data_IF_275141701645
#
_entry.id   IF_275141701645
#
_cell.length_a   1.000
_cell.length_b   1.000
_cell.length_c   1.000
_cell.angle_alpha   90.00
_cell.angle_beta   90.00
_cell.angle_gamma   90.00
#
_symmetry.space_group_name_H-M   'P 1'
#
loop_
_entity.id
_entity.type
_entity.pdbx_description
1 polymer ?
#
# COMPACT_ATOMS: atom_id res chain seq x y z
N UNK A 1 22.82 -1.64 -7.18
CA UNK A 1 22.06 -2.08 -8.64
C UNK A 1 20.77 -3.50 -8.08
N UNK A 2 21.53 -4.42 -7.14
CA UNK A 2 21.24 -6.01 -7.03
C UNK A 2 19.50 -5.49 -6.33
N UNK A 3 19.29 -4.32 -5.23
CA UNK A 3 18.00 -4.14 -4.75
C UNK A 3 17.24 -3.29 -5.36
N UNK A 4 17.56 -2.57 -6.14
CA UNK A 4 16.59 -2.12 -7.25
C UNK A 4 15.86 -2.69 -8.54
N UNK A 5 16.99 -3.77 -8.48
CA UNK A 5 16.29 -4.87 -9.50
C UNK A 5 14.96 -5.20 -8.81
N UNK A 6 15.44 -5.70 -7.28
CA UNK A 6 14.67 -7.14 -6.48
C UNK A 6 13.54 -6.40 -6.57
N UNK A 7 13.65 -4.75 -6.09
CA UNK A 7 12.51 -3.57 -5.68
C UNK A 7 11.62 -3.70 -7.04
N UNK A 8 11.96 -3.71 -8.19
CA UNK A 8 11.26 -3.28 -9.76
C UNK A 8 10.39 -4.73 -10.46
N UNK A 9 11.06 -5.88 -9.87
CA UNK A 9 11.07 -7.21 -10.09
C UNK A 9 9.22 -7.67 -9.28
N UNK A 10 9.96 -7.71 -7.81
CA UNK A 10 9.08 -8.14 -6.75
C UNK A 10 7.37 -7.14 -6.85
N UNK A 11 7.51 -5.66 -6.86
CA UNK A 11 6.91 -4.59 -7.37
C UNK A 11 5.52 -5.11 -8.29
N UNK A 12 6.32 -4.99 -9.11
CA UNK A 12 5.67 -5.35 -10.78
C UNK A 12 4.72 -6.88 -10.43
N UNK A 13 5.64 -7.96 -10.21
CA UNK A 13 4.64 -9.29 -9.85
C UNK A 13 4.00 -9.26 -8.69
N UNK A 14 4.20 -8.57 -7.51
CA UNK A 14 3.05 -8.23 -6.59
C UNK A 14 2.12 -7.92 -7.24
N UNK A 15 1.75 -6.32 -7.74
CA UNK A 15 1.19 -5.97 -8.14
C UNK A 15 -0.26 -7.11 -9.28
N UNK A 16 0.39 -7.83 -9.68
CA UNK A 16 -0.38 -8.20 -10.69
C UNK A 16 -1.06 -9.71 -9.85
N UNK A 17 0.02 -10.48 -8.84
CA UNK A 17 -0.94 -11.40 -7.84
C UNK A 17 -1.66 -10.63 -6.59
N UNK A 18 -1.45 -9.53 -6.02
CA UNK A 18 -2.67 -8.53 -5.61
C UNK A 18 -3.78 -8.49 -6.77
N UNK A 19 -3.54 -8.23 -7.67
CA UNK A 19 -4.67 -7.53 -8.07
C UNK A 19 -5.54 -9.40 -8.57
N UNK A 20 -5.40 -10.23 -8.82
CA UNK A 20 -5.90 -11.10 -8.81
C UNK A 20 -6.41 -11.61 -7.95
N UNK A 21 -5.34 -11.73 -6.45
CA UNK A 21 -5.97 -12.00 -5.50
C UNK A 21 -7.71 -11.41 -5.24
N UNK A 22 -8.14 -10.16 -5.63
CA UNK A 22 -8.92 -9.15 -6.05
C UNK A 22 -9.78 -9.54 -6.97
N UNK A 23 -9.98 -10.83 -7.24
CA UNK A 23 -10.82 -11.56 -8.07
C UNK A 23 -12.09 -12.49 -7.07
N UNK A 24 -13.29 -12.32 -7.82
CA UNK A 24 -13.97 -13.16 -6.85
C UNK A 24 -13.68 -14.26 -6.12
N UNK A 25 -12.82 -15.14 -6.81
CA UNK A 25 -12.33 -16.50 -6.70
C UNK A 25 -11.19 -16.58 -5.34
N UNK A 26 -10.14 -15.34 -5.66
CA UNK A 26 -8.89 -15.11 -5.14
C UNK A 26 -9.37 -14.91 -3.40
N UNK A 27 -10.29 -13.78 -3.85
CA UNK A 27 -10.55 -12.73 -2.62
C UNK A 27 -11.42 -13.81 -1.66
N UNK A 28 -12.26 -14.86 -2.19
CA UNK A 28 -12.73 -15.75 -1.24
C UNK A 28 -12.16 -17.07 -0.95
N UNK A 29 -11.23 -17.14 -1.55
CA UNK A 29 -10.43 -18.36 -0.85
C UNK A 29 -9.03 -18.29 -0.35
N UNK A 30 -8.88 -17.14 -0.69
CA UNK A 30 -6.91 -16.67 -0.32
C UNK A 30 -6.78 -15.19 0.55
N UNK A 31 -7.35 -14.59 0.01
CA UNK A 31 -7.21 -12.75 0.71
C UNK A 31 -7.91 -12.30 1.19
N UNK A 32 -9.01 -12.94 1.31
CA UNK A 32 -10.12 -12.33 2.43
C UNK A 32 -9.99 -12.41 3.78
N UNK A 33 -9.08 -13.23 4.30
CA UNK A 33 -7.85 -13.13 6.21
C UNK A 33 -6.90 -12.04 6.01
N UNK A 34 -5.98 -11.49 4.43
CA UNK A 34 -5.83 -10.53 4.77
C UNK A 34 -6.54 -9.10 5.11
N UNK A 35 -7.91 -9.12 4.38
CA UNK A 35 -8.93 -8.17 4.43
C UNK A 35 -9.53 -7.88 5.73
N UNK A 36 -9.65 -9.09 6.84
CA UNK A 36 -10.51 -9.58 7.79
C UNK A 36 -10.04 -8.19 8.47
N UNK A 37 -9.06 -7.62 8.43
CA UNK A 37 -8.87 -6.31 9.66
C UNK A 37 -8.82 -4.72 8.64
N UNK A 38 -10.02 -4.23 8.56
CA UNK A 38 -10.08 -3.10 7.88
C UNK A 38 -9.55 -1.62 8.34
N UNK A 39 -8.89 -2.25 9.05
CA UNK A 39 -7.90 -0.85 10.07
C UNK A 39 -6.43 -2.10 10.21
N UNK A 40 -5.64 -2.28 9.04
CA UNK A 40 -4.87 -2.92 9.76
C UNK A 40 -3.67 -2.37 10.83
N UNK A 41 -2.76 -3.42 11.20
CA UNK A 41 -1.77 -2.36 12.07
C UNK A 41 -0.05 -3.04 11.30
N UNK A 42 0.93 -2.63 11.37
CA UNK A 42 2.48 -3.45 11.47
C UNK A 42 2.30 -4.82 11.79
N UNK A 43 1.83 -5.03 12.35
CA UNK A 43 1.95 -6.86 12.89
C UNK A 43 0.94 -7.45 12.43
N UNK A 44 0.02 -7.15 11.80
CA UNK A 44 -0.96 -7.69 10.73
C UNK A 44 -0.94 -7.27 9.46
N UNK A 45 0.68 -6.94 9.20
CA UNK A 45 1.23 -6.94 7.63
C UNK A 45 1.41 -8.22 6.71
N UNK A 46 1.97 -9.25 7.62
CA UNK A 46 1.93 -10.78 7.43
C UNK A 46 0.46 -11.75 8.03
N UNK A 47 0.17 -11.02 8.70
CA UNK A 47 -1.60 -11.92 8.52
C UNK A 47 -2.20 -12.08 7.64
N UNK A 48 -2.02 -13.32 7.15
CA UNK A 48 -2.69 -13.85 5.92
C UNK A 48 -2.80 -15.09 5.67
N UNK A 49 -3.79 -15.96 4.35
CA UNK A 49 -3.79 -17.17 3.66
C UNK A 49 -2.20 -17.74 4.14
N UNK A 50 -1.90 -19.06 3.90
CA UNK A 50 -0.37 -19.63 3.76
C UNK A 50 -0.79 -19.49 2.08
N UNK A 51 -1.37 -20.02 1.80
CA UNK A 51 -1.31 -19.59 0.10
C UNK A 51 -1.04 -17.95 -0.79
N UNK A 52 -1.52 -16.94 0.11
CA UNK A 52 -0.81 -15.48 0.05
C UNK A 52 0.25 -15.82 0.25
N UNK A 53 0.23 -16.07 1.42
CA UNK A 53 2.23 -15.85 1.75
C UNK A 53 3.01 -16.91 0.75
N UNK A 54 2.73 -18.15 0.24
CA UNK A 54 3.50 -18.28 -0.82
C UNK A 54 3.74 -17.91 -2.49
N UNK A 55 2.83 -17.37 -2.57
CA UNK A 55 2.06 -16.13 -3.60
C UNK A 55 3.62 -14.84 -3.44
N UNK A 56 3.18 -14.42 -2.26
CA UNK A 56 3.73 -12.87 -1.95
C UNK A 56 5.54 -13.32 -2.27
N UNK A 57 5.45 -14.97 -1.37
CA UNK A 57 7.34 -15.10 -1.33
C UNK A 57 7.93 -16.00 -2.91
N UNK A 58 7.08 -16.23 -3.93
CA UNK A 58 7.83 -16.20 -5.17
C UNK A 58 8.04 -14.58 -5.80
N UNK A 59 7.01 -14.19 -5.20
CA UNK A 59 7.41 -12.36 -5.87
C UNK A 59 8.76 -11.94 -5.42
N UNK A 60 8.86 -12.38 -4.09
CA UNK A 60 10.02 -11.65 -3.59
C UNK A 60 11.33 -12.58 -3.69
N UNK A 61 11.31 -13.62 -4.03
CA UNK A 61 12.38 -14.56 -4.58
C UNK A 61 12.72 -14.55 -6.03
N UNK A 62 11.81 -13.96 -6.92
CA UNK A 62 12.16 -13.61 -8.39
C UNK A 62 13.35 -12.63 -8.43
N UNK A 63 13.30 -11.65 -7.93
CA UNK A 63 14.54 -10.81 -8.19
C UNK A 63 15.77 -11.52 -7.56
N UNK A 64 16.15 -11.89 -6.43
CA UNK A 64 17.24 -12.81 -6.75
C UNK A 64 17.57 -14.14 -7.34
N UNK A 65 16.45 -14.81 -7.70
CA UNK A 65 16.33 -15.76 -8.45
C UNK A 65 17.16 -15.49 -9.87
N UNK A 66 16.80 -14.26 -10.49
CA UNK A 66 17.10 -13.37 -12.19
C UNK A 66 18.46 -13.11 -11.82
N UNK A 67 19.27 -12.28 -10.38
CA UNK A 67 20.07 -11.84 -10.43
C UNK A 67 20.81 -12.15 -9.09
N UNK A 68 21.47 -13.54 -8.78
CA UNK A 68 22.15 -14.23 -7.85
C UNK A 68 22.97 -13.06 -7.11
N UNK A 69 23.40 -13.10 -6.01
CA UNK A 69 24.22 -12.66 -4.90
C UNK A 69 24.62 -13.24 -3.92
N UNK A 70 25.09 -12.59 -2.86
CA UNK A 70 25.73 -12.96 -1.46
C UNK A 70 24.31 -12.93 -0.81
N UNK A 71 24.59 -13.98 0.54
CA UNK A 71 23.52 -13.95 1.36
C UNK A 71 23.26 -12.93 2.19
N UNK A 72 24.34 -12.11 2.48
CA UNK A 72 23.93 -10.47 3.21
C UNK A 72 22.93 -9.47 2.39
N UNK A 73 23.33 -10.00 1.15
CA UNK A 73 22.65 -8.92 0.04
C UNK A 73 20.92 -9.59 0.10
N UNK A 74 20.89 -10.74 0.56
CA UNK A 74 19.21 -11.15 0.48
C UNK A 74 18.35 -11.09 1.98
N UNK A 75 19.79 -10.70 3.33
CA UNK A 75 18.77 -10.78 4.52
C UNK A 75 18.30 -9.14 4.63
N UNK A 76 19.45 -8.27 3.51
CA UNK A 76 19.03 -7.07 3.70
C UNK A 76 17.92 -6.58 3.11
N UNK A 77 17.74 -7.74 1.91
CA UNK A 77 16.78 -7.37 1.05
C UNK A 77 15.45 -7.52 2.00
N UNK A 78 15.24 -8.58 2.61
CA UNK A 78 14.06 -9.17 2.87
C UNK A 78 13.48 -7.92 4.59
N UNK A 79 15.05 -7.85 4.92
CA UNK A 79 14.53 -6.53 5.90
C UNK A 79 13.96 -5.47 5.12
N UNK A 80 14.49 -4.95 4.19
CA UNK A 80 13.88 -3.73 3.52
C UNK A 80 12.00 -3.95 3.52
N UNK A 81 12.22 -5.40 2.93
CA UNK A 81 10.69 -5.68 2.69
C UNK A 81 9.67 -5.81 3.32
N UNK A 82 10.37 -6.24 4.96
CA UNK A 82 9.68 -6.43 6.12
C UNK A 82 9.21 -5.20 6.78
N UNK A 83 9.96 -4.13 6.67
CA UNK A 83 10.25 -2.88 6.91
C UNK A 83 9.26 -1.96 5.97
N UNK A 84 8.91 -2.08 4.95
CA UNK A 84 8.37 -1.78 3.67
C UNK A 84 6.89 -1.96 4.12
N UNK A 85 6.65 -3.60 4.03
CA UNK A 85 5.09 -3.92 4.64
C UNK A 85 4.38 -3.52 5.73
N UNK A 86 5.22 -3.49 7.16
CA UNK A 86 5.21 -2.88 8.30
C UNK A 86 4.69 -1.67 8.30
N UNK A 87 5.49 -0.37 7.42
CA UNK A 87 5.11 1.05 7.04
C UNK A 87 4.09 1.46 6.58
N UNK A 88 3.52 0.56 5.47
CA UNK A 88 2.24 0.51 4.69
C UNK A 88 1.37 -0.29 5.42
N UNK A 89 1.40 -0.78 6.36
CA UNK A 89 -0.03 -1.08 7.27
C UNK A 89 0.40 -0.90 8.66
N UNK A 90 1.02 0.46 9.12
CA UNK A 90 0.93 0.46 10.36
C UNK A 90 -0.54 1.56 10.58
N UNK A 91 -0.94 2.22 9.37
CA UNK A 91 -1.98 2.86 9.78
C UNK A 91 -1.73 4.61 10.07
N UNK A 92 -0.35 4.66 10.18
CA UNK A 92 0.56 6.14 10.43
C UNK A 92 1.44 6.53 9.45
N UNK A 93 1.22 7.44 9.03
CA UNK A 93 1.92 8.59 8.37
C UNK A 93 2.92 9.26 8.82
N UNK A 94 3.82 8.93 9.09
CA UNK A 94 5.44 9.34 10.11
C UNK A 94 6.16 10.42 8.78
N UNK A 95 6.32 11.73 9.53
CA UNK A 95 7.20 12.19 8.57
C UNK A 95 8.66 11.67 8.23
N UNK A 96 9.00 10.00 8.57
CA UNK A 96 9.98 9.89 8.45
C UNK A 96 9.94 8.57 7.64
N UNK A 97 8.89 8.66 7.39
CA UNK A 97 8.15 7.06 6.56
C UNK A 97 8.87 7.05 5.08
N UNK A 98 8.53 5.80 4.44
CA UNK A 98 9.24 5.81 2.84
C UNK A 98 8.12 6.45 1.97
N UNK A 99 6.61 6.93 2.52
CA UNK A 99 5.86 7.41 1.36
C UNK A 99 6.15 8.95 1.79
N UNK A 100 6.86 9.59 3.11
CA UNK A 100 6.98 10.43 3.02
C UNK A 100 7.92 11.56 2.47
N UNK A 101 9.12 10.67 2.37
CA UNK A 101 10.48 10.80 1.69
C UNK A 101 10.30 10.92 0.16
N UNK A 102 9.81 9.96 -0.42
CA UNK A 102 10.24 9.71 -1.98
C UNK A 102 8.94 9.57 -2.44
N UNK A 103 8.39 9.96 -3.19
CA UNK A 103 7.28 10.00 -4.17
C UNK A 103 6.78 9.16 -4.60
N UNK A 104 5.65 8.72 -5.26
CA UNK A 104 4.95 7.68 -5.47
C UNK A 104 5.46 6.17 -4.59
N UNK A 105 5.91 6.15 -3.38
CA UNK A 105 5.70 4.91 -2.70
C UNK A 105 4.90 5.22 -2.14
N UNK A 106 3.97 2.94 -2.06
CA UNK A 106 2.80 3.70 -1.30
C UNK A 106 3.20 3.71 0.40
N UNK A 107 2.25 4.11 1.02
CA UNK A 107 2.30 4.41 2.32
C UNK A 107 0.66 3.94 3.02
N UNK A 108 0.75 4.06 4.28
CA UNK A 108 -0.84 3.87 5.49
C UNK A 108 -1.91 4.04 4.41
N UNK A 109 -2.28 5.80 4.23
CA UNK A 109 -3.06 5.87 3.56
C UNK A 109 -3.46 5.13 2.67
N UNK A 110 -2.91 5.07 1.37
CA UNK A 110 -2.80 4.54 0.20
C UNK A 110 -3.82 2.74 0.32
N UNK A 111 -3.15 2.10 1.79
CA UNK A 111 -3.30 1.07 2.03
C UNK A 111 -4.25 0.71 2.50
N UNK A 112 -4.60 1.91 3.34
CA UNK A 112 -6.09 1.87 4.30
C UNK A 112 -7.22 2.14 3.62
N UNK A 113 -6.99 2.78 2.58
CA UNK A 113 -7.91 2.93 1.70
C UNK A 113 -8.27 1.71 1.06
N UNK A 114 -7.51 1.14 0.55
CA UNK A 114 -7.72 -0.06 -0.10
C UNK A 114 -8.13 -1.17 0.70
N UNK A 115 -7.85 -1.69 1.68
CA UNK A 115 -8.68 -2.14 2.94
C UNK A 115 -10.22 -1.74 3.27
N UNK A 116 -10.46 -0.43 3.42
CA UNK A 116 -11.21 -0.01 3.56
C UNK A 116 -12.78 -0.77 3.18
N UNK A 117 -13.23 -1.48 1.68
CA UNK A 117 -13.64 -1.94 1.21
C UNK A 117 -13.69 -3.38 0.94
N UNK A 118 -12.66 -3.71 1.60
CA UNK A 118 -12.32 -5.41 1.27
C UNK A 118 -12.31 -6.04 -0.47
N UNK A 119 -13.15 -6.65 -0.47
CA UNK A 119 -13.23 -7.87 -1.43
C UNK A 119 -13.79 -7.25 -2.45
N UNK A 120 -14.44 -5.89 -2.42
CA UNK A 120 -15.20 -4.80 -3.34
C UNK A 120 -14.45 -3.85 -3.83
N UNK A 121 -13.29 -4.19 -3.36
CA UNK A 121 -11.92 -2.91 -3.59
C UNK A 121 -11.61 -3.18 -5.30
N UNK A 122 -11.35 -2.20 -5.80
CA UNK A 122 -10.91 -2.25 -7.12
C UNK A 122 -9.91 -1.45 -7.93
N UNK A 123 -9.00 -1.02 -6.66
CA UNK A 123 -7.79 0.18 -6.55
C UNK A 123 -6.88 -0.20 -5.86
N UNK A 124 -5.81 0.86 -5.83
CA UNK A 124 -4.36 0.32 -4.99
C UNK A 124 -3.75 -0.91 -4.75
N UNK A 125 -3.62 -1.36 -5.85
CA UNK A 125 -2.79 -2.96 -5.40
C UNK A 125 -0.83 -2.55 -5.89
N UNK A 126 -0.37 -1.76 -5.48
CA UNK A 126 0.80 -1.58 -5.63
C UNK A 126 1.29 -2.20 -4.51
N UNK A 127 2.11 -2.33 -4.51
CA UNK A 127 3.28 -3.27 -3.17
C UNK A 127 4.17 -1.94 -2.66
N UNK A 128 5.29 -1.31 -3.12
CA UNK A 128 5.94 -0.24 -2.85
C UNK A 128 5.73 0.85 -3.48
N UNK A 129 5.29 0.79 -4.83
CA UNK A 129 4.81 1.60 -5.63
C UNK A 129 3.84 2.20 -5.93
N UNK A 130 3.64 3.09 -6.38
CA UNK A 130 1.99 3.53 -6.91
C UNK A 130 1.87 3.57 -8.40
N UNK A 131 2.90 3.01 -9.19
CA UNK A 131 3.19 3.43 -10.35
C UNK A 131 2.39 2.88 -11.38
N UNK A 132 1.87 1.52 -10.92
CA UNK A 132 1.73 0.69 -11.25
C UNK A 132 -0.36 1.10 -11.71
N UNK A 133 -0.44 1.21 -10.03
CA UNK A 133 -2.02 1.63 -10.39
C UNK A 133 -2.34 2.93 -11.02
N UNK A 134 -1.01 3.98 -11.46
CA UNK A 134 -1.07 5.12 -12.15
C UNK A 134 -1.23 4.39 -13.47
N UNK A 135 -0.53 3.66 -14.38
CA UNK A 135 -0.47 3.02 -15.40
C UNK A 135 -1.42 2.65 -16.02
N UNK A 136 -2.23 1.44 -15.01
CA UNK A 136 -3.28 0.99 -15.24
C UNK A 136 -4.53 1.68 -14.72
N UNK A 137 -4.43 2.41 -14.24
CA UNK A 137 -5.80 3.75 -13.52
C UNK A 137 -6.64 3.29 -12.41
N UNK A 138 -6.31 2.12 -11.82
CA UNK A 138 -6.69 1.68 -10.33
C UNK A 138 -6.11 2.26 -9.20
N UNK A 139 -5.76 3.55 -9.10
CA UNK A 139 -5.69 4.74 -8.06
C UNK A 139 -6.67 5.73 -8.27
N UNK A 140 -7.89 5.45 -9.23
CA UNK A 140 -8.86 6.69 -9.81
C UNK A 140 -9.54 7.31 -8.26
N UNK A 141 -9.98 6.72 -7.88
CA UNK A 141 -11.30 6.08 -6.72
C UNK A 141 -10.49 7.22 -5.46
N UNK A 142 -9.10 6.31 -5.19
CA UNK A 142 -8.38 7.03 -4.10
C UNK A 142 -7.98 8.50 -4.20
N UNK A 143 -7.53 9.08 -5.55
CA UNK A 143 -7.19 10.43 -5.97
C UNK A 143 -8.52 11.47 -5.56
N UNK A 144 -9.88 10.66 -6.16
CA UNK A 144 -10.92 11.12 -6.43
C UNK A 144 -11.67 11.54 -4.64
N UNK A 145 -11.50 10.78 -3.62
CA UNK A 145 -11.27 10.28 -2.08
C UNK A 145 -10.46 11.58 -1.41
N UNK A 146 -9.34 11.37 -1.66
CA UNK A 146 -8.06 12.40 -1.16
C UNK A 146 -8.41 13.81 -1.72
N UNK A 147 -8.91 13.95 -3.09
CA UNK A 147 -9.60 15.24 -3.31
C UNK A 147 -10.60 16.01 -2.52
N UNK A 148 -11.50 14.89 -2.16
CA UNK A 148 -13.20 15.42 -1.63
C UNK A 148 -12.49 15.61 -0.51
N UNK A 149 -11.68 14.68 0.65
CA UNK A 149 -11.17 15.09 2.25
C UNK A 149 -11.01 16.59 1.76
N UNK A 150 -9.41 17.16 0.83
CA UNK A 150 -9.29 18.21 0.77
C UNK A 150 -9.77 19.41 0.68
N UNK A 151 -10.56 19.06 -0.11
CA UNK A 151 -12.38 20.60 -0.46
C UNK A 151 -12.97 20.03 1.01
N UNK A 152 -13.34 19.67 1.72
CA UNK A 152 -14.08 19.27 3.25
C UNK A 152 -12.92 20.11 4.28
N UNK A 153 -12.02 19.72 4.01
CA UNK A 153 -10.79 20.81 5.31
C UNK A 153 -10.94 22.15 4.88
N UNK A 154 -10.60 22.63 3.41
CA UNK A 154 -10.26 24.12 3.19
C UNK A 154 -12.24 24.67 3.61
N UNK A 155 -13.30 23.96 3.32
CA UNK A 155 -14.77 24.63 3.54
C UNK A 155 -14.55 25.00 5.05
N UNK A 156 -14.63 23.74 5.71
CA UNK A 156 -14.58 23.93 7.31
C UNK A 156 -13.58 24.60 7.79
N UNK A 157 -12.15 24.90 6.81
CA UNK A 157 -11.43 26.05 7.84
C UNK A 157 -11.76 27.69 7.26
N UNK A 158 -12.37 27.95 6.30
CA UNK A 158 -13.77 29.07 5.68
C UNK A 158 -14.23 29.10 6.78
N UNK A 159 -15.14 28.37 7.40
CA UNK A 159 -16.22 28.34 8.56
C UNK A 159 -15.72 28.58 9.31
N UNK A 160 -14.56 28.44 9.80
CA UNK A 160 -14.09 29.01 10.99
C UNK A 160 -13.62 30.31 10.71
N UNK A 161 -12.89 30.39 10.01
CA UNK A 161 -12.56 31.86 9.89
C UNK A 161 -13.60 32.70 9.67
N UNK A 162 -14.61 32.45 9.10
CA UNK A 162 -16.55 33.23 9.26
C UNK A 162 -16.75 33.45 10.96
N UNK A 163 -16.44 32.27 11.75
CA UNK A 163 -17.57 31.99 12.69
C UNK A 163 -16.66 33.04 13.84
N UNK A 164 -15.54 33.26 13.67
CA UNK A 164 -14.58 34.05 14.74
C UNK A 164 -14.30 35.65 14.38
N UNK A 165 -14.87 35.77 13.35
CA UNK A 165 -14.83 37.27 12.70
C UNK A 165 -16.48 38.06 13.09
N UNK A 166 -16.91 37.31 13.59
CA UNK A 166 -18.39 37.97 13.97
C UNK A 166 -18.45 37.76 15.59
N UNK A 167 -17.58 37.53 16.32
CA UNK A 167 -17.99 37.41 17.74
C UNK A 167 -16.79 38.92 18.02
N UNK A 168 -16.76 40.06 17.19
CA UNK A 168 -15.96 41.19 17.67
C UNK A 168 -16.82 42.07 17.65
N UNK A 169 -18.10 42.21 17.70
CA UNK A 169 -18.84 43.38 17.44
C UNK A 169 -20.13 43.21 18.77
#
# INVERSE_FOLDING_TARGET
>A
MYLVVFTLVEDYLTYWIHRFLHTKWGYEKIHHVHHEKTAPSGFAAVYSHGAELSLLAVTIFAGPAIMPCHVTTHWLWFAIRLMEASDAHCGYNFPFSLAGLIPFVVGAEFHDYHHYAGGKTRTNFGSVFTYCDYIYGTNKSYLLHKRSLAKLKTKQAEQNMKGSSGIED
#
